data_IF_380340789734
#
_entry.id   IF_380340789734
#
_cell.length_a   1.000
_cell.length_b   1.000
_cell.length_c   1.000
_cell.angle_alpha   90.00
_cell.angle_beta   90.00
_cell.angle_gamma   90.00
#
_symmetry.space_group_name_H-M   'P 1'
#
loop_
_entity.id
_entity.type
_entity.pdbx_description
1 polymer ?
#
# COMPACT_ATOMS: atom_id res chain seq x y z
N UNK A 1 -30.05 -14.68 -22.63
CA UNK A 1 -30.46 -14.24 -21.24
C UNK A 1 -29.82 -13.23 -20.62
N UNK A 2 -30.56 -12.24 -20.30
CA UNK A 2 -29.55 -11.32 -19.85
C UNK A 2 -29.06 -11.52 -18.50
N UNK A 3 -27.75 -11.32 -18.10
CA UNK A 3 -26.98 -11.75 -16.94
C UNK A 3 -27.61 -10.89 -15.92
N UNK A 4 -28.16 -11.17 -14.68
CA UNK A 4 -28.20 -10.15 -13.64
C UNK A 4 -27.05 -10.36 -13.12
N UNK A 5 -26.82 -8.73 -12.78
CA UNK A 5 -25.30 -8.72 -12.16
C UNK A 5 -25.19 -9.34 -10.58
N UNK A 6 -23.81 -9.24 -10.12
CA UNK A 6 -24.09 -9.32 -8.84
C UNK A 6 -24.43 -8.66 -7.86
N UNK A 7 -24.67 -9.22 -6.48
CA UNK A 7 -25.75 -8.49 -5.66
C UNK A 7 -24.33 -8.28 -4.76
N UNK A 8 -23.90 -6.83 -4.73
CA UNK A 8 -22.83 -6.50 -3.78
C UNK A 8 -23.60 -5.12 -3.04
N UNK A 9 -22.33 -5.39 -1.57
CA UNK A 9 -22.82 -4.09 -0.38
C UNK A 9 -21.24 -3.46 -0.42
N UNK A 10 -21.65 -2.11 -0.37
CA UNK A 10 -20.93 -0.62 -0.35
C UNK A 10 -21.02 -0.34 0.93
N UNK A 11 -19.87 -0.62 2.27
CA UNK A 11 -19.49 0.11 3.63
C UNK A 11 -18.94 1.38 4.00
N UNK A 12 -19.65 2.43 4.02
CA UNK A 12 -18.79 3.05 4.74
C UNK A 12 -18.56 3.18 6.24
N UNK A 13 -17.44 3.57 6.73
CA UNK A 13 -17.44 3.14 8.02
C UNK A 13 -16.02 4.53 8.90
N UNK A 14 -16.17 5.00 10.04
CA UNK A 14 -15.41 5.37 10.57
C UNK A 14 -14.41 5.08 11.53
N UNK A 15 -13.49 4.95 11.17
CA UNK A 15 -11.85 4.51 12.00
C UNK A 15 -11.42 5.93 12.53
N UNK A 16 -10.43 5.42 13.39
CA UNK A 16 -9.71 6.32 13.82
C UNK A 16 -8.18 6.30 13.36
N UNK A 17 -7.48 7.51 13.12
CA UNK A 17 -6.32 7.62 12.36
C UNK A 17 -5.18 6.93 12.66
N UNK A 18 -4.90 6.30 13.81
CA UNK A 18 -3.66 5.05 14.62
C UNK A 18 -4.59 3.72 14.06
N UNK A 19 -5.68 3.58 13.75
CA UNK A 19 -6.22 2.43 13.18
C UNK A 19 -6.09 2.12 12.05
N UNK A 20 -5.48 3.00 11.29
CA UNK A 20 -5.14 2.57 9.96
C UNK A 20 -3.82 3.00 9.19
N UNK A 21 -2.68 1.83 9.13
CA UNK A 21 -1.91 1.73 8.09
C UNK A 21 -1.90 2.51 6.93
N UNK A 22 -1.34 3.52 6.88
CA UNK A 22 -1.25 4.29 5.37
C UNK A 22 0.14 3.37 4.54
N UNK A 23 -0.04 3.07 3.54
CA UNK A 23 1.64 3.12 2.50
C UNK A 23 1.22 3.15 1.19
N UNK A 24 2.10 3.55 0.40
CA UNK A 24 2.53 3.57 -1.02
C UNK A 24 2.16 2.25 -1.45
N UNK A 25 0.82 2.46 -2.52
CA UNK A 25 0.66 0.98 -2.92
C UNK A 25 1.70 -0.14 -3.97
N UNK A 26 2.15 1.18 -4.65
CA UNK A 26 3.26 -0.20 -5.30
C UNK A 26 4.26 -0.10 -4.73
N UNK A 27 5.02 0.50 -3.77
CA UNK A 27 6.37 -0.42 -3.29
C UNK A 27 5.68 -1.47 -2.65
N UNK A 28 4.60 -1.82 -2.12
CA UNK A 28 4.61 -3.48 -1.82
C UNK A 28 5.05 -4.23 -2.73
N UNK A 29 4.92 -4.28 -4.30
CA UNK A 29 5.34 -5.64 -5.02
C UNK A 29 6.67 -5.46 -5.26
N UNK A 30 7.47 -4.37 -4.39
CA UNK A 30 9.11 -4.79 -4.49
C UNK A 30 9.21 -5.56 -3.51
N UNK A 31 8.90 -5.29 -1.90
CA UNK A 31 9.10 -6.87 -1.14
C UNK A 31 8.39 -7.93 -1.52
N UNK A 32 7.18 -7.86 -1.83
CA UNK A 32 6.38 -9.05 -2.16
C UNK A 32 6.97 -10.10 -3.52
N UNK A 33 7.91 -9.45 -3.79
CA UNK A 33 8.92 -9.95 -4.93
C UNK A 33 9.87 -10.32 -4.83
N UNK A 34 10.67 -10.53 -3.57
CA UNK A 34 11.81 -10.70 -2.57
C UNK A 34 12.74 -9.81 -3.19
N UNK A 35 12.50 -8.68 -3.57
CA UNK A 35 13.28 -7.38 -4.21
C UNK A 35 13.46 -5.76 -2.32
N UNK A 36 14.37 -5.55 -2.96
CA UNK A 36 14.39 -4.22 -2.12
C UNK A 36 13.97 -2.73 -2.38
N UNK A 37 13.11 -2.45 -1.23
CA UNK A 37 12.73 -1.03 -1.41
C UNK A 37 14.01 0.09 -1.02
N UNK A 38 14.35 0.22 -2.10
CA UNK A 38 15.61 1.22 -2.39
C UNK A 38 15.34 2.63 -2.58
N UNK A 39 16.33 3.81 -2.24
CA UNK A 39 16.01 4.97 -2.43
C UNK A 39 16.43 5.67 -3.76
N UNK A 40 17.26 4.91 -4.03
CA UNK A 40 17.49 5.61 -5.60
C UNK A 40 18.55 3.96 -6.46
N UNK A 41 18.68 4.18 -7.56
CA UNK A 41 19.22 3.12 -8.42
C UNK A 41 20.41 2.55 -7.56
N UNK A 42 21.41 3.71 -6.93
CA UNK A 42 22.71 3.32 -6.60
C UNK A 42 22.50 2.01 -5.03
N UNK A 43 21.23 2.40 -4.45
CA UNK A 43 21.27 1.56 -3.35
C UNK A 43 20.82 0.09 -3.84
N UNK A 44 19.76 0.46 -4.95
CA UNK A 44 19.69 -1.02 -5.73
C UNK A 44 20.59 -2.03 -5.91
N UNK A 45 21.42 -1.18 -6.82
CA UNK A 45 22.39 -2.11 -7.75
C UNK A 45 23.43 -2.64 -6.46
N UNK A 46 23.88 -1.91 -5.06
CA UNK A 46 24.75 -2.07 -3.99
C UNK A 46 24.08 -2.97 -3.79
N UNK A 47 22.62 -3.60 -3.15
CA UNK A 47 22.09 -4.86 -3.03
C UNK A 47 22.15 -5.95 -3.75
N UNK A 48 22.21 -5.53 -4.88
CA UNK A 48 21.94 -6.85 -5.86
C UNK A 48 23.77 -7.17 -6.22
N UNK A 49 24.72 -6.42 -5.87
CA UNK A 49 25.93 -6.42 -5.79
C UNK A 49 26.61 -7.22 -4.82
N UNK A 50 25.55 -7.67 -3.55
CA UNK A 50 25.43 -7.80 -2.10
C UNK A 50 26.65 -7.22 -1.60
N UNK A 51 26.68 -5.82 -1.88
CA UNK A 51 27.73 -4.94 -1.01
C UNK A 51 26.76 -4.24 0.18
N UNK A 52 25.50 -3.96 -0.10
CA UNK A 52 24.27 -3.94 0.85
C UNK A 52 23.77 -4.88 1.55
N UNK A 53 23.76 -5.06 2.80
CA UNK A 53 23.21 -5.81 3.68
C UNK A 53 21.70 -5.19 4.02
N UNK A 54 20.64 -5.95 3.67
CA UNK A 54 19.62 -4.93 4.50
C UNK A 54 18.39 -6.82 4.48
N UNK A 55 17.54 -6.56 5.54
CA UNK A 55 16.88 -7.48 5.89
C UNK A 55 15.52 -7.47 5.24
N UNK A 56 14.83 -8.54 4.84
CA UNK A 56 13.46 -8.13 4.07
C UNK A 56 12.11 -7.40 5.38
N UNK A 57 12.70 -7.62 6.38
CA UNK A 57 11.59 -6.52 7.27
C UNK A 57 12.25 -5.08 7.46
N UNK A 58 13.87 -5.16 7.37
CA UNK A 58 13.89 -3.54 7.53
C UNK A 58 13.83 -3.06 5.82
N UNK A 59 13.49 -3.49 5.19
CA UNK A 59 12.77 -3.00 3.98
C UNK A 59 11.47 -2.75 3.82
N UNK A 60 10.71 -3.99 4.71
CA UNK A 60 9.19 -3.43 4.97
C UNK A 60 9.29 -1.85 5.71
N UNK A 61 9.13 -1.87 6.55
CA UNK A 61 9.33 -0.91 7.14
C UNK A 61 9.45 0.61 6.26
N UNK A 62 10.30 0.79 5.57
CA UNK A 62 10.01 1.71 4.17
C UNK A 62 9.40 1.83 3.76
N UNK A 63 8.54 1.38 3.40
CA UNK A 63 6.61 1.38 2.86
C UNK A 63 6.22 2.20 3.75
N UNK A 64 5.90 1.91 5.16
CA UNK A 64 5.26 2.83 5.75
C UNK A 64 5.73 4.15 5.96
N UNK A 65 7.11 4.20 5.87
CA UNK A 65 7.31 6.31 5.73
C UNK A 65 7.48 7.20 4.82
N UNK A 66 6.41 7.67 4.68
CA UNK A 66 5.84 8.40 3.63
C UNK A 66 7.05 9.67 3.63
N UNK A 67 7.05 10.56 4.44
CA UNK A 67 8.13 11.54 4.66
C UNK A 67 9.25 11.04 3.66
N UNK A 68 9.79 9.37 4.19
CA UNK A 68 11.28 9.33 3.65
C UNK A 68 11.66 9.99 2.22
N UNK A 69 13.20 10.81 1.94
CA UNK A 69 13.08 11.51 0.74
C UNK A 69 13.96 10.10 0.14
N UNK A 70 13.72 10.14 -1.22
CA UNK A 70 13.61 9.22 -2.36
C UNK A 70 14.14 10.23 -3.39
N UNK A 71 14.96 9.31 -4.32
CA UNK A 71 15.29 9.88 -5.62
C UNK A 71 14.13 10.07 -6.75
N UNK A 72 13.58 11.00 -6.94
CA UNK A 72 12.54 11.52 -7.63
C UNK A 72 13.23 10.76 -9.27
N UNK A 73 14.49 10.98 -10.02
CA UNK A 73 14.43 10.25 -11.23
C UNK A 73 14.30 8.60 -11.02
N UNK A 74 14.41 8.12 -10.06
CA UNK A 74 14.07 6.91 -9.61
C UNK A 74 12.32 5.99 -9.59
N UNK A 75 11.88 6.74 -8.56
CA UNK A 75 10.49 6.43 -7.98
C UNK A 75 10.03 7.77 -8.55
N UNK A 76 9.80 8.46 -9.65
CA UNK A 76 8.74 9.55 -10.15
C UNK A 76 8.73 10.22 -8.80
N UNK A 77 7.33 11.39 -9.04
CA UNK A 77 6.99 12.70 -7.82
C UNK A 77 6.28 12.00 -6.68
N UNK A 78 6.33 12.36 -5.73
CA UNK A 78 5.39 11.78 -4.84
C UNK A 78 4.10 11.86 -4.43
N UNK A 79 3.58 13.28 -5.68
CA UNK A 79 1.99 13.56 -5.95
C UNK A 79 1.82 12.61 -7.23
N UNK A 80 2.51 11.59 -7.42
CA UNK A 80 2.30 10.73 -8.60
C UNK A 80 1.75 9.70 -7.40
N UNK A 81 2.54 9.33 -6.48
CA UNK A 81 1.96 8.39 -5.46
C UNK A 81 0.99 7.35 -5.42
N UNK A 82 0.09 6.34 -5.51
CA UNK A 82 -1.14 5.72 -4.93
C UNK A 82 -1.07 5.62 -3.87
N UNK A 83 -1.63 5.73 -2.79
CA UNK A 83 -1.70 5.42 -1.31
C UNK A 83 -2.21 4.33 -1.16
N UNK A 84 -2.69 3.26 -0.15
CA UNK A 84 -3.61 2.57 0.28
C UNK A 84 -3.50 2.78 1.90
N UNK A 85 -5.11 2.40 2.67
CA UNK A 85 -5.04 2.19 3.61
C UNK A 85 -5.19 0.92 4.27
N UNK A 86 -4.37 0.00 4.82
CA UNK A 86 -4.76 -0.35 5.94
C UNK A 86 -5.71 -0.48 6.79
N UNK A 87 -6.84 -1.68 7.47
CA UNK A 87 -6.81 -1.57 8.90
C UNK A 87 -6.81 -2.78 9.34
N UNK A 88 -7.07 -3.14 10.46
CA UNK A 88 -7.19 -4.84 10.83
C UNK A 88 -8.50 -4.81 11.12
N UNK A 89 -9.41 -5.69 12.19
CA UNK A 89 -10.75 -6.07 12.51
C UNK A 89 -11.47 -4.78 12.53
N UNK A 90 -12.49 -4.68 11.59
CA UNK A 90 -13.61 -3.44 11.76
C UNK A 90 -14.58 -4.28 12.80
N UNK A 91 -14.74 -3.52 13.77
CA UNK A 91 -16.38 -3.66 14.61
C UNK A 91 -17.51 -3.02 13.89
N UNK A 92 -18.75 -3.43 14.30
CA UNK A 92 -20.38 -3.40 13.33
C UNK A 92 -20.35 -2.20 13.71
N UNK A 93 -20.25 -1.48 14.75
CA UNK A 93 -20.39 -0.27 15.70
C UNK A 93 -19.35 0.99 14.72
N UNK A 94 -18.98 0.50 14.02
CA UNK A 94 -17.69 1.76 13.22
C UNK A 94 -18.44 1.54 11.74
N UNK A 95 -19.31 0.66 11.78
CA UNK A 95 -20.43 1.25 9.96
C UNK A 95 -21.33 2.08 10.03
N UNK A 96 -21.35 3.71 9.78
CA UNK A 96 -21.80 4.47 9.41
C UNK A 96 -22.88 4.23 8.49
N UNK A 97 -22.79 3.24 7.06
CA UNK A 97 -23.60 3.43 6.40
C UNK A 97 -23.64 1.91 5.37
N UNK A 98 -24.50 1.52 4.79
CA UNK A 98 -24.54 0.12 4.09
C UNK A 98 -25.49 0.35 3.07
N UNK A 99 -24.82 0.38 1.82
CA UNK A 99 -25.59 0.49 0.83
C UNK A 99 -25.85 -0.78 -0.13
N UNK A 100 -26.71 -1.35 -0.71
CA UNK A 100 -27.16 -2.41 -1.69
C UNK A 100 -27.08 -2.05 -2.80
N UNK A 101 -26.65 -2.64 -3.94
CA UNK A 101 -26.27 -2.20 -5.19
C UNK A 101 -25.94 -3.95 -5.88
N UNK A 102 -26.43 -3.78 -7.69
CA UNK A 102 -26.09 -4.78 -8.41
C UNK A 102 -24.85 -3.78 -9.37
N UNK A 103 -23.74 -4.58 -9.36
CA UNK A 103 -22.81 -4.28 -10.31
C UNK A 103 -23.32 -5.55 -11.16
N UNK A 104 -22.61 -4.59 -12.26
CA UNK A 104 -23.04 -5.25 -13.89
C UNK A 104 -21.72 -4.83 -14.43
#
# INVERSE_FOLDING_TARGET
MDEKGTEMVRLTISLQEEDVLVSDFDKWHIVLNDTFCSDNELEDEHFEQNILYITKVESWERIFDLDRPRDIEWWGKSEDAEYQGVTGRIELSSIMKVEHFIAK
#
